data_IF_016334289132
#
_entry.id   IF_016334289132
#
_cell.length_a   1.000
_cell.length_b   1.000
_cell.length_c   1.000
_cell.angle_alpha   90.00
_cell.angle_beta   90.00
_cell.angle_gamma   90.00
#
_symmetry.space_group_name_H-M   'P 1'
#
loop_
_entity.id
_entity.type
_entity.pdbx_description
1 polymer ?
#
# COMPACT_ATOMS: atom_id res chain seq x y z
N UNK A 1 -7.33 -15.64 23.24
CA UNK A 1 -7.61 -14.38 24.18
C UNK A 1 -8.10 -13.70 22.48
N UNK A 2 -9.30 -12.86 22.89
CA UNK A 2 -9.95 -12.18 21.78
C UNK A 2 -8.87 -10.85 21.21
N UNK A 3 -8.04 -9.82 22.25
CA UNK A 3 -7.48 -9.40 22.21
C UNK A 3 -6.53 -9.64 21.77
N UNK A 4 -5.50 -10.61 21.58
CA UNK A 4 -4.28 -11.09 20.90
C UNK A 4 -5.12 -11.60 18.83
N UNK A 5 -6.36 -12.27 19.52
CA UNK A 5 -7.07 -11.96 17.78
C UNK A 5 -6.85 -10.93 16.67
N UNK A 6 -7.74 -9.62 17.76
CA UNK A 6 -7.72 -8.52 17.25
C UNK A 6 -6.21 -8.01 16.79
N UNK A 7 -5.56 -7.93 17.69
CA UNK A 7 -4.10 -7.64 17.19
C UNK A 7 -3.40 -8.26 16.19
N UNK A 8 -3.41 -9.74 16.04
CA UNK A 8 -3.03 -10.57 14.71
C UNK A 8 -3.54 -10.29 13.12
N UNK A 9 -5.38 -9.75 13.59
CA UNK A 9 -5.89 -9.30 12.60
C UNK A 9 -5.32 -7.88 11.82
N UNK A 10 -5.06 -7.38 12.54
CA UNK A 10 -4.80 -5.95 12.66
C UNK A 10 -3.31 -5.88 11.87
N UNK A 11 -2.12 -6.65 12.61
CA UNK A 11 -0.60 -6.86 11.98
C UNK A 11 -1.09 -7.58 10.79
N UNK A 12 -1.95 -8.21 10.56
CA UNK A 12 -2.14 -9.16 9.32
C UNK A 12 -2.37 -8.00 7.92
N UNK A 13 -3.36 -7.20 8.28
CA UNK A 13 -3.55 -5.97 7.39
C UNK A 13 -2.87 -5.12 7.25
N UNK A 14 -2.15 -4.50 8.31
CA UNK A 14 -0.76 -3.67 8.01
C UNK A 14 0.07 -4.25 6.86
N UNK A 15 0.46 -5.39 7.55
CA UNK A 15 1.46 -6.02 6.40
C UNK A 15 1.01 -6.27 5.04
N UNK A 16 -0.10 -6.91 4.69
CA UNK A 16 -0.44 -6.44 3.24
C UNK A 16 -0.75 -5.31 3.08
N UNK A 17 -1.16 -4.14 3.21
CA UNK A 17 -0.62 -3.00 3.15
C UNK A 17 1.10 -2.57 2.32
N UNK A 18 1.44 -2.75 3.65
CA UNK A 18 2.62 -2.60 3.04
C UNK A 18 4.07 -3.61 2.57
N UNK A 19 3.40 -5.15 2.22
CA UNK A 19 3.56 -5.87 1.13
C UNK A 19 3.46 -5.03 -0.20
N UNK A 20 2.27 -5.09 -0.82
CA UNK A 20 1.35 -4.53 -1.76
C UNK A 20 2.39 -3.25 -2.40
N UNK A 21 2.97 -2.46 -1.31
CA UNK A 21 3.63 -1.39 -1.82
C UNK A 21 5.03 -1.55 -1.95
N UNK A 22 5.82 -2.92 -1.28
CA UNK A 22 7.22 -2.87 -1.65
C UNK A 22 7.18 -3.60 -2.70
N UNK A 23 5.75 -4.57 -3.23
CA UNK A 23 5.70 -4.97 -5.09
C UNK A 23 5.96 -4.37 -5.85
N UNK A 24 5.63 -2.53 -5.71
CA UNK A 24 5.67 -1.61 -6.25
C UNK A 24 6.88 -1.12 -6.74
N UNK A 25 7.76 -1.63 -5.23
CA UNK A 25 9.59 -0.66 -5.09
C UNK A 25 9.60 -2.27 -5.95
N UNK A 26 9.53 -3.21 -6.05
CA UNK A 26 10.54 -4.18 -6.61
C UNK A 26 9.58 -4.26 -8.53
N UNK A 27 8.70 -3.95 -8.74
CA UNK A 27 8.04 -3.75 -10.05
C UNK A 27 8.67 -2.81 -11.09
N UNK A 28 9.11 -1.39 -9.67
CA UNK A 28 9.86 -0.37 -10.79
C UNK A 28 11.34 -0.71 -10.66
N UNK A 29 11.59 -1.35 -9.57
CA UNK A 29 13.23 -1.20 -9.81
C UNK A 29 13.50 -2.57 -11.04
N UNK A 30 12.80 -3.56 -11.62
CA UNK A 30 12.88 -4.98 -11.94
C UNK A 30 12.41 -4.59 -13.76
N UNK A 31 11.74 -3.14 -13.42
CA UNK A 31 11.34 -2.75 -14.93
C UNK A 31 10.17 -3.30 -15.62
N UNK A 32 9.08 -3.96 -14.63
CA UNK A 32 8.11 -5.00 -15.06
C UNK A 32 7.09 -4.44 -15.20
N UNK A 33 6.87 -2.90 -15.19
CA UNK A 33 5.66 -2.30 -15.11
C UNK A 33 5.10 -1.74 -16.59
N UNK A 34 6.37 -1.96 -17.81
CA UNK A 34 5.93 -2.08 -19.31
C UNK A 34 6.47 -0.06 -19.40
N UNK A 35 6.53 0.40 -18.50
CA UNK A 35 7.20 1.89 -18.76
C UNK A 35 8.72 2.02 -18.87
N UNK A 36 8.99 3.29 -19.52
CA UNK A 36 10.58 3.88 -19.91
C UNK A 36 11.35 3.85 -18.56
N UNK A 37 12.74 3.31 -18.47
CA UNK A 37 13.78 3.55 -17.48
C UNK A 37 13.63 4.83 -16.64
N UNK A 38 13.40 5.80 -17.33
CA UNK A 38 13.10 7.21 -16.66
C UNK A 38 11.88 7.35 -15.75
N UNK A 39 10.78 6.62 -15.95
CA UNK A 39 9.77 6.41 -15.87
C UNK A 39 9.35 5.64 -14.56
N UNK A 40 10.01 4.14 -14.31
CA UNK A 40 10.26 3.35 -13.36
C UNK A 40 11.13 4.31 -12.03
N UNK A 41 12.49 4.75 -12.85
CA UNK A 41 13.34 5.45 -12.11
C UNK A 41 12.57 6.66 -11.44
N UNK A 42 11.75 7.00 -11.57
CA UNK A 42 11.58 8.15 -10.48
C UNK A 42 10.03 8.16 -10.08
N UNK A 43 9.61 6.90 -10.38
CA UNK A 43 8.58 6.51 -9.48
C UNK A 43 8.88 5.79 -8.34
N UNK A 44 9.86 5.14 -8.62
CA UNK A 44 10.52 3.95 -7.47
C UNK A 44 11.48 5.37 -6.49
N UNK A 45 11.95 6.10 -7.26
CA UNK A 45 11.98 7.53 -5.81
C UNK A 45 11.53 8.17 -4.84
N UNK A 46 10.40 8.60 -6.08
CA UNK A 46 8.93 9.35 -5.38
C UNK A 46 8.42 8.08 -4.63
N UNK A 47 8.51 6.76 -4.78
CA UNK A 47 7.35 5.68 -3.54
C UNK A 47 8.36 5.58 -2.28
N UNK A 48 9.82 5.22 -2.86
CA UNK A 48 10.73 5.35 -1.46
C UNK A 48 10.71 6.35 -0.56
N UNK A 49 10.89 7.76 -1.15
CA UNK A 49 11.00 8.82 -0.06
C UNK A 49 9.31 8.90 0.23
N UNK A 50 8.37 8.74 -0.22
CA UNK A 50 6.92 8.66 0.64
C UNK A 50 6.64 8.07 1.24
N UNK A 51 7.37 6.71 1.43
CA UNK A 51 6.88 5.11 2.38
C UNK A 51 8.06 6.03 3.77
N UNK A 52 9.24 6.26 3.10
CA UNK A 52 9.45 6.89 4.38
C UNK A 52 9.37 7.93 5.28
N UNK A 53 8.74 8.97 4.20
CA UNK A 53 8.25 10.52 4.79
C UNK A 53 6.82 9.83 6.24
N UNK A 54 6.40 8.96 5.41
CA UNK A 54 5.11 8.43 6.18
C UNK A 54 5.32 7.39 6.88
N UNK A 55 6.53 6.95 7.43
CA UNK A 55 7.07 5.69 7.99
C UNK A 55 5.73 4.56 7.55
N UNK A 56 5.99 3.92 6.58
CA UNK A 56 5.57 3.22 5.46
C UNK A 56 6.64 1.89 5.23
N UNK A 57 7.53 2.13 5.78
CA UNK A 57 8.77 1.21 5.61
C UNK A 57 9.67 0.87 6.91
N UNK A 58 8.74 0.06 7.73
CA UNK A 58 9.17 -0.61 9.28
C UNK A 58 10.18 -1.50 8.80
N UNK A 59 11.06 -1.63 10.02
CA UNK A 59 12.48 -2.62 9.68
C UNK A 59 11.60 -4.23 9.93
N UNK A 60 12.10 -4.64 9.08
CA UNK A 60 11.82 -6.46 8.76
C UNK A 60 12.07 -6.96 10.14
N UNK A 61 10.57 -7.82 10.69
CA UNK A 61 10.47 -8.27 12.13
C UNK A 61 9.96 -7.07 13.50
N UNK A 62 10.44 -5.68 12.83
CA UNK A 62 9.66 -4.76 14.23
C UNK A 62 8.19 -4.59 14.49
N UNK A 63 7.77 -4.61 15.46
CA UNK A 63 6.63 -4.49 16.08
C UNK A 63 5.52 -3.80 15.38
N UNK A 64 4.55 -3.61 14.55
CA UNK A 64 3.78 -3.23 14.10
C UNK A 64 2.95 -2.40 15.46
N UNK A 65 3.68 -2.05 16.84
CA UNK A 65 2.99 -1.00 17.88
C UNK A 65 2.86 0.31 16.80
N UNK A 66 1.60 0.83 17.11
CA UNK A 66 1.03 2.14 16.69
C UNK A 66 0.70 2.07 15.51
N UNK A 67 0.96 1.16 14.66
CA UNK A 67 0.92 0.87 13.07
C UNK A 67 -1.01 0.78 12.99
N UNK A 68 -2.51 1.72 13.11
CA UNK A 68 -3.64 1.58 12.95
C UNK A 68 -3.81 1.19 11.48
N UNK A 69 -5.22 0.02 10.90
CA UNK A 69 -5.00 -0.04 9.95
C UNK A 69 -5.65 1.04 8.94
N UNK A 70 -6.66 2.04 9.64
CA UNK A 70 -7.01 3.27 8.71
C UNK A 70 -5.87 4.33 8.53
N UNK A 71 -4.68 4.88 9.52
CA UNK A 71 -3.85 5.29 9.04
C UNK A 71 -2.97 4.73 8.34
N UNK A 72 -3.09 3.99 8.20
CA UNK A 72 -1.74 3.24 7.40
C UNK A 72 -2.31 3.23 5.92
N UNK A 73 -3.46 2.95 5.58
CA UNK A 73 -4.56 3.17 4.55
C UNK A 73 -4.38 4.41 3.70
N UNK A 74 -4.82 5.70 4.81
CA UNK A 74 -4.84 6.96 4.67
C UNK A 74 -3.33 7.36 4.73
N UNK A 75 -2.35 6.87 4.70
CA UNK A 75 -0.53 7.31 4.25
C UNK A 75 -0.43 6.50 3.11
N UNK A 76 -1.17 5.48 2.92
CA UNK A 76 -0.46 5.00 1.64
C UNK A 76 -1.11 5.76 0.58
N UNK A 77 -2.51 6.18 0.91
CA UNK A 77 -3.74 6.43 0.16
C UNK A 77 -3.09 8.09 -0.47
N UNK A 78 -2.31 8.64 0.58
CA UNK A 78 -1.86 10.04 0.64
C UNK A 78 -0.65 10.22 -0.15
N UNK A 79 0.28 8.87 -0.85
CA UNK A 79 1.24 9.53 -1.30
C UNK A 79 1.43 9.95 -2.70
N UNK A 80 1.90 10.71 -2.96
CA UNK A 80 1.93 11.39 -4.10
C UNK A 80 2.57 10.95 -5.21
N UNK A 81 1.84 11.64 -6.52
CA UNK A 81 2.70 11.37 -7.70
C UNK A 81 3.55 11.93 -8.11
N UNK A 82 5.13 12.42 -8.82
CA UNK A 82 5.93 12.76 -9.39
C UNK A 82 5.36 13.18 -10.56
N UNK A 83 5.52 15.06 -10.63
CA UNK A 83 5.57 15.69 -12.06
C UNK A 83 6.61 15.82 -12.35
N UNK A 84 6.15 15.28 -13.51
CA UNK A 84 7.53 15.45 -15.02
C UNK A 84 7.11 15.36 -16.02
N UNK A 85 8.10 15.98 -16.92
CA UNK A 85 7.59 15.96 -18.39
C UNK A 85 8.96 15.37 -19.35
N UNK A 86 8.43 15.05 -20.13
CA UNK A 86 9.83 14.46 -21.39
C UNK A 86 9.90 15.66 -22.86
N UNK A 87 11.07 15.27 -23.03
CA UNK A 87 11.02 15.93 -24.43
C UNK A 87 10.31 15.53 -25.20
N UNK A 88 9.49 16.19 -26.37
CA UNK A 88 9.02 15.31 -27.69
C UNK A 88 9.46 16.37 -28.65
N UNK A 89 10.66 15.43 -29.37
CA UNK A 89 11.00 16.51 -30.80
C UNK A 89 9.65 16.39 -32.62
N UNK A 90 9.26 17.14 -32.33
CA UNK A 90 8.53 17.48 -33.69
C UNK A 90 9.08 17.15 -34.72
N UNK A 91 8.99 16.60 -36.06
CA UNK A 91 9.33 16.91 -37.42
C UNK A 91 9.82 17.52 -37.59
N UNK A 92 9.58 19.24 -37.26
CA UNK A 92 9.98 20.54 -37.76
C UNK A 92 10.90 21.30 -36.84
N UNK A 93 11.57 20.28 -36.08
CA UNK A 93 13.01 20.28 -35.28
C UNK A 93 12.44 21.13 -33.81
N UNK A 94 11.30 21.81 -33.74
CA UNK A 94 10.66 21.84 -32.43
C UNK A 94 10.91 20.93 -31.49
N UNK A 95 11.39 21.62 -30.52
CA UNK A 95 11.29 20.76 -28.78
C UNK A 95 10.40 21.21 -28.40
N UNK A 96 8.82 20.21 -27.72
CA UNK A 96 8.26 20.33 -26.77
C UNK A 96 8.28 19.61 -25.87
N UNK A 97 7.45 19.68 -24.70
CA UNK A 97 7.61 19.06 -23.54
C UNK A 97 6.38 18.51 -23.26
N UNK A 98 6.01 17.10 -23.02
CA UNK A 98 4.85 16.15 -23.13
C UNK A 98 4.72 15.98 -21.46
N UNK A 99 3.64 16.22 -20.75
CA UNK A 99 3.45 15.64 -19.40
C UNK A 99 3.51 14.51 -19.38
N UNK A 100 4.13 13.73 -18.33
CA UNK A 100 3.86 11.95 -18.71
C UNK A 100 2.67 11.78 -17.60
N UNK A 101 2.32 10.72 -18.73
CA UNK A 101 0.53 10.20 -17.95
C UNK A 101 0.49 9.21 -16.41
N UNK A 102 2.21 8.75 -16.62
CA UNK A 102 1.73 7.77 -15.17
C UNK A 102 1.52 8.00 -13.62
N UNK A 103 0.92 8.08 -13.63
CA UNK A 103 -0.13 8.44 -12.52
C UNK A 103 0.06 7.10 -11.30
N UNK A 104 1.61 7.77 -9.96
CA UNK A 104 1.50 6.73 -9.06
C UNK A 104 0.49 6.64 -7.93
N UNK A 105 0.05 7.87 -7.53
CA UNK A 105 -1.10 7.84 -6.84
C UNK A 105 -2.48 6.76 -7.18
N UNK A 106 -2.78 7.20 -8.29
CA UNK A 106 -3.85 6.20 -9.01
C UNK A 106 -3.82 5.06 -8.88
N UNK A 107 -2.50 4.37 -9.00
CA UNK A 107 -1.63 2.68 -9.27
C UNK A 107 -2.03 2.50 -7.60
N UNK A 108 -1.19 3.02 -6.84
CA UNK A 108 -1.65 3.15 -5.37
C UNK A 108 -3.02 2.74 -4.74
N UNK A 109 -3.85 3.77 -5.29
CA UNK A 109 -4.96 3.62 -5.12
C UNK A 109 -5.91 2.79 -5.54
N UNK A 110 -5.84 1.84 -6.47
CA UNK A 110 -6.15 0.58 -6.92
C UNK A 110 -5.59 -0.07 -6.33
N UNK A 111 -4.51 -0.21 -5.43
CA UNK A 111 -4.09 -1.54 -5.05
C UNK A 111 -4.75 -1.47 -3.69
N UNK A 112 -5.20 -0.08 -3.20
CA UNK A 112 -5.56 0.09 -2.20
C UNK A 112 -7.12 -0.61 -1.63
N UNK A 113 -7.96 0.09 -2.56
CA UNK A 113 -9.24 -0.71 -2.99
C UNK A 113 -9.23 -2.12 -3.05
N UNK A 114 -8.21 -2.79 -3.71
CA UNK A 114 -8.29 -4.15 -4.00
C UNK A 114 -8.04 -4.76 -2.53
N UNK A 115 -7.48 -4.43 -1.78
CA UNK A 115 -6.89 -4.67 -0.13
C UNK A 115 -8.48 -4.42 0.00
N UNK A 116 -9.30 -3.75 0.03
CA UNK A 116 -9.64 -3.39 1.56
C UNK A 116 -11.42 -4.00 0.32
N UNK A 117 -11.33 -4.35 -0.64
CA UNK A 117 -12.93 -5.28 -1.17
C UNK A 117 -12.20 -6.45 -0.44
N UNK A 118 -11.15 -7.26 -0.41
CA UNK A 118 -10.90 -8.39 0.01
C UNK A 118 -10.78 -8.35 1.44
N UNK A 119 -10.71 -7.68 2.03
CA UNK A 119 -10.85 -7.60 3.55
C UNK A 119 -11.96 -7.73 4.20
N UNK A 120 -13.20 -7.79 3.77
CA UNK A 120 -14.45 -7.65 3.52
C UNK A 120 -14.41 -7.20 5.32
N UNK A 121 -14.61 -5.74 5.37
CA UNK A 121 -15.25 -5.10 6.71
C UNK A 121 -14.83 -5.62 7.85
N UNK A 122 -14.13 -4.71 8.51
CA UNK A 122 -13.50 -5.21 9.74
C UNK A 122 -14.53 -5.29 11.01
N UNK A 123 -15.79 -5.89 11.04
CA UNK A 123 -16.36 -6.01 11.52
C UNK A 123 -16.38 -7.05 13.23
N UNK A 124 -16.76 -6.38 14.00
CA UNK A 124 -16.98 -7.19 15.57
C UNK A 124 -17.86 -8.36 15.54
N UNK A 125 -18.23 -8.69 14.90
CA UNK A 125 -19.23 -10.07 14.67
C UNK A 125 -18.42 -11.17 14.06
N UNK A 126 -17.11 -10.41 13.20
CA UNK A 126 -16.41 -11.45 12.90
C UNK A 126 -15.47 -12.31 13.98
N UNK A 127 -15.70 -11.76 15.16
CA UNK A 127 -14.78 -12.47 16.87
C UNK A 127 -16.11 -12.76 17.18
N UNK A 128 -17.15 -12.85 17.61
CA UNK A 128 -18.09 -13.31 18.15
C UNK A 128 -18.45 -15.05 18.38
N UNK A 129 -17.86 -15.74 17.75
CA UNK A 129 -17.61 -16.86 17.59
C UNK A 129 -17.24 -17.61 19.07
N UNK A 130 -16.83 -16.83 19.95
CA UNK A 130 -15.92 -17.51 21.12
C UNK A 130 -16.75 -17.91 22.34
N UNK A 131 -17.80 -17.53 22.50
CA UNK A 131 -18.99 -17.74 23.72
C UNK A 131 -19.62 -19.09 23.64
N UNK A 132 -19.84 -19.95 23.14
CA UNK A 132 -20.47 -21.12 23.20
C UNK A 132 -19.18 -22.23 23.36
N UNK A 133 -18.82 -22.44 24.74
CA UNK A 133 -18.84 -23.94 25.09
C UNK A 133 -18.27 -23.97 26.36
N UNK A 134 -19.33 -23.65 27.45
CA UNK A 134 -18.36 -23.80 29.07
C UNK A 134 -19.73 -23.37 30.08
N UNK A 135 -20.92 -23.90 29.46
CA UNK A 135 -22.13 -24.34 30.70
C UNK A 135 -22.64 -25.53 30.56
N UNK A 136 -22.57 -26.81 30.56
CA UNK A 136 -23.84 -27.49 31.33
C UNK A 136 -23.09 -28.71 32.02
N UNK A 137 -23.24 -28.58 33.39
CA UNK A 137 -23.47 -29.09 34.93
C UNK A 137 -23.25 -30.78 34.96
N UNK A 138 -22.99 -30.45 36.16
CA UNK A 138 -22.99 -31.93 36.45
C UNK A 138 -24.50 -32.01 37.31
N UNK A 139 -25.10 -33.21 36.68
CA UNK A 139 -26.13 -34.64 37.86
C UNK A 139 -25.86 -35.82 37.39
#
# INVERSE_FOLDING_TARGET
NLAEAIDSRRRNVVDKILIALHELIVSFRDGSDECSFECSSIRLGALTKEMRARRLDPKPGSPLLGYSIAATMDAARSIRSPQWASPNRSAYGYVGYVSHSCDLGSLIQSKMDGLEEMMGGLTLDDFDGHRSLGHARVS
#
